data_IF_414641801680
#
_entry.id   IF_414641801680
#
_cell.length_a   1.000
_cell.length_b   1.000
_cell.length_c   1.000
_cell.angle_alpha   90.00
_cell.angle_beta   90.00
_cell.angle_gamma   90.00
#
_symmetry.space_group_name_H-M   'P 1'
#
loop_
_entity.id
_entity.type
_entity.pdbx_description
1 polymer ?
#
# COMPACT_ATOMS: atom_id res chain seq x y z
N UNK A 1 4.38 2.79 -5.82
CA UNK A 1 4.74 1.28 -5.30
C UNK A 1 3.41 1.23 -6.31
N UNK A 2 3.49 -0.75 -6.14
CA UNK A 2 2.34 -0.77 -7.12
C UNK A 2 1.92 -2.30 -6.76
N UNK A 3 0.43 -2.46 -6.35
CA UNK A 3 -0.39 -3.36 -6.42
C UNK A 3 -0.32 -4.41 -7.11
N UNK A 4 0.29 -5.54 -6.71
CA UNK A 4 -0.11 -6.73 -7.02
C UNK A 4 -0.71 -7.97 -6.57
N UNK A 5 -1.20 -8.83 -7.65
CA UNK A 5 -2.71 -9.41 -7.34
C UNK A 5 -2.84 -10.42 -8.04
N UNK A 6 -2.93 -12.51 -7.98
CA UNK A 6 -3.39 -13.38 -8.48
C UNK A 6 -5.08 -13.37 -8.84
N UNK A 7 -5.25 -13.13 -7.93
CA UNK A 7 -6.81 -13.72 -7.70
C UNK A 7 -7.87 -12.74 -7.11
N UNK A 8 -7.51 -12.05 -5.95
CA UNK A 8 -8.33 -11.24 -5.33
C UNK A 8 -7.87 -9.90 -5.46
N UNK A 9 -8.72 -8.91 -6.10
CA UNK A 9 -7.93 -7.45 -6.85
C UNK A 9 -7.56 -6.61 -5.29
N UNK A 10 -6.63 -6.00 -5.03
CA UNK A 10 -6.42 -5.12 -4.00
C UNK A 10 -7.27 -3.40 -4.42
N UNK A 11 -8.06 -3.42 -3.56
CA UNK A 11 -8.50 -2.08 -3.26
C UNK A 11 -7.25 -0.79 -2.07
N UNK A 12 -7.05 0.15 -2.87
CA UNK A 12 -5.77 1.03 -2.61
C UNK A 12 -6.56 2.58 -2.44
N UNK A 13 -7.06 2.82 -1.65
CA UNK A 13 -7.44 4.37 -1.36
C UNK A 13 -6.75 5.41 -0.51
N UNK A 14 -7.03 6.38 -0.78
CA UNK A 14 -5.58 7.59 -0.58
C UNK A 14 -7.31 8.03 0.43
N UNK A 15 -6.61 8.18 2.03
CA UNK A 15 -7.36 9.22 2.60
C UNK A 15 -6.78 10.22 3.22
N UNK A 16 -7.82 10.72 4.55
CA UNK A 16 -7.32 12.20 5.02
C UNK A 16 -6.21 13.03 3.97
N UNK A 17 -6.77 13.50 3.08
CA UNK A 17 -6.15 14.25 1.60
C UNK A 17 -5.01 14.04 1.76
N UNK A 18 -4.24 12.68 1.58
CA UNK A 18 -3.14 11.98 1.32
C UNK A 18 -1.81 11.49 2.23
N UNK A 19 -2.43 11.78 3.32
CA UNK A 19 -1.98 11.24 4.74
C UNK A 19 -2.21 10.00 4.96
N UNK A 20 -3.02 9.52 4.62
CA UNK A 20 -3.40 7.63 5.14
C UNK A 20 -3.54 6.72 3.41
N UNK A 21 -3.18 5.71 4.18
CA UNK A 21 -3.97 4.91 2.70
C UNK A 21 -4.36 3.72 3.50
N UNK A 22 -5.88 3.34 2.93
CA UNK A 22 -6.64 2.38 3.17
C UNK A 22 -6.12 1.57 2.36
N UNK A 23 -6.19 -0.11 2.28
CA UNK A 23 -5.92 -1.36 2.11
C UNK A 23 -6.94 -2.49 1.77
N UNK A 24 -7.80 -2.24 0.99
CA UNK A 24 -8.50 -3.43 1.22
C UNK A 24 -8.72 -4.68 0.44
N UNK A 25 -9.75 -5.76 0.82
CA UNK A 25 -9.68 -7.35 0.30
C UNK A 25 -8.17 -7.59 -0.08
N UNK A 26 -7.47 -7.22 0.53
CA UNK A 26 -6.10 -8.27 0.65
C UNK A 26 -6.54 -9.67 1.22
N UNK A 27 -6.13 -10.61 -0.05
CA UNK A 27 -5.89 -11.60 -0.15
C UNK A 27 -7.21 -12.84 0.68
N UNK A 28 -8.63 -11.30 0.45
CA UNK A 28 -9.70 -11.81 0.55
C UNK A 28 -10.27 -11.69 1.76
N UNK A 29 -9.22 -10.76 2.90
CA UNK A 29 -9.45 -10.26 3.81
C UNK A 29 -10.70 -9.36 3.94
N UNK A 30 -11.33 -9.45 5.05
CA UNK A 30 -13.04 -8.65 5.38
C UNK A 30 -12.63 -7.24 5.93
N UNK A 31 -11.38 -7.36 6.62
CA UNK A 31 -11.11 -6.56 7.48
C UNK A 31 -10.12 -5.07 6.56
N UNK A 32 -9.96 -3.98 6.56
CA UNK A 32 -9.53 -2.95 5.99
C UNK A 32 -8.20 -2.78 6.90
N UNK A 33 -7.27 -2.53 6.63
CA UNK A 33 -5.61 -2.31 6.80
C UNK A 33 -5.59 -0.97 6.56
N UNK A 34 -5.31 -0.29 7.09
CA UNK A 34 -4.77 1.48 7.26
C UNK A 34 -3.38 1.62 7.50
N UNK A 35 -2.66 2.62 6.87
CA UNK A 35 -1.26 2.67 6.81
C UNK A 35 -1.48 4.47 6.98
N UNK A 36 -1.19 5.14 8.43
CA UNK A 36 -1.11 6.78 8.03
C UNK A 36 0.59 7.03 7.77
N UNK A 37 0.63 8.25 6.84
CA UNK A 37 2.02 8.51 6.40
C UNK A 37 2.66 9.30 7.29
N UNK A 38 3.99 9.09 7.28
CA UNK A 38 5.02 10.11 7.89
C UNK A 38 4.42 11.69 7.77
N UNK A 39 4.81 13.08 8.56
CA UNK A 39 4.63 13.95 8.60
C UNK A 39 5.79 14.59 7.74
N UNK A 40 4.90 15.15 6.70
CA UNK A 40 5.39 15.69 5.49
C UNK A 40 5.53 14.84 4.11
N UNK A 41 4.86 13.34 3.98
CA UNK A 41 4.90 12.78 3.19
C UNK A 41 3.36 12.37 2.32
N UNK A 42 3.13 12.98 1.34
CA UNK A 42 1.97 12.92 0.89
C UNK A 42 1.95 11.57 0.03
N UNK A 43 0.33 10.94 -0.12
CA UNK A 43 0.59 9.60 -1.11
C UNK A 43 -0.46 10.14 -1.87
N UNK A 44 -0.48 9.63 -3.26
CA UNK A 44 -1.59 10.23 -4.76
C UNK A 44 -1.50 8.56 -5.42
N UNK A 45 -3.15 8.58 -5.89
CA UNK A 45 -2.60 7.66 -7.21
C UNK A 45 -2.39 8.05 -8.41
N UNK A 46 -1.52 6.90 -8.77
CA UNK A 46 -1.38 7.28 -10.42
C UNK A 46 -2.46 7.61 -11.52
N UNK A 47 -2.24 8.82 -11.85
CA UNK A 47 -3.56 8.79 -12.93
C UNK A 47 -3.27 7.96 -14.26
N UNK A 48 -2.14 7.66 -14.44
CA UNK A 48 -0.91 7.03 -15.48
C UNK A 48 -1.20 5.28 -15.82
N UNK A 49 -1.49 4.90 -14.64
CA UNK A 49 -1.19 3.38 -14.50
C UNK A 49 -2.20 3.21 -13.14
N UNK A 50 -3.02 2.27 -13.54
CA UNK A 50 -3.88 1.68 -11.97
C UNK A 50 -3.18 0.83 -11.68
N UNK A 51 -3.72 0.60 -10.20
CA UNK A 51 -3.17 0.17 -9.01
C UNK A 51 -1.24 0.00 -8.64
N UNK A 52 -0.79 1.73 -9.11
CA UNK A 52 0.34 2.42 -8.84
C UNK A 52 -0.18 3.44 -7.32
N UNK A 53 0.74 3.17 -6.60
CA UNK A 53 0.60 4.58 -5.17
C UNK A 53 1.83 5.36 -5.54
N UNK A 54 1.66 6.56 -6.16
CA UNK A 54 3.12 7.82 -5.93
C UNK A 54 2.86 8.46 -4.45
N UNK A 55 4.34 7.98 -3.74
CA UNK A 55 4.57 8.55 -2.67
C UNK A 55 5.37 9.47 -2.56
N UNK A 56 5.00 11.19 -2.06
CA UNK A 56 6.20 12.26 -2.58
C UNK A 56 6.35 12.88 -1.13
N UNK A 57 7.75 13.45 -0.89
CA UNK A 57 7.80 13.74 0.41
C UNK A 57 9.44 14.69 -0.26
N UNK A 58 9.21 15.68 1.08
CA UNK A 58 11.07 16.23 1.21
C UNK A 58 12.29 15.31 1.59
N UNK A 59 11.97 14.81 2.72
CA UNK A 59 12.54 13.66 3.28
C UNK A 59 12.84 12.25 2.82
N UNK A 60 13.67 11.84 2.11
CA UNK A 60 13.77 10.64 1.55
C UNK A 60 13.12 9.06 2.98
N UNK A 61 13.92 9.39 3.99
CA UNK A 61 14.06 8.54 4.96
C UNK A 61 12.81 8.43 5.51
N UNK A 62 11.65 9.38 5.60
CA UNK A 62 10.45 9.79 6.04
C UNK A 62 9.31 8.80 4.63
N UNK A 63 9.79 9.23 3.75
CA UNK A 63 9.25 8.58 2.27
C UNK A 63 9.55 7.14 2.56
N UNK A 64 10.27 6.77 2.67
CA UNK A 64 11.50 4.90 2.24
C UNK A 64 10.07 4.70 4.04
N UNK A 65 10.33 5.38 5.21
CA UNK A 65 9.43 4.60 6.15
C UNK A 65 8.08 4.63 5.53
N UNK A 66 7.51 5.19 5.23
CA UNK A 66 6.17 5.02 4.27
C UNK A 66 5.73 4.29 3.69
N UNK A 67 6.88 4.02 2.66
CA UNK A 67 6.33 2.90 1.54
C UNK A 67 6.60 1.45 2.84
N UNK A 68 7.99 1.43 3.76
CA UNK A 68 7.97 0.18 4.28
C UNK A 68 6.83 0.20 5.13
N UNK A 69 6.04 1.12 5.80
CA UNK A 69 5.01 0.56 6.57
C UNK A 69 3.63 0.08 5.90
N UNK A 70 3.37 0.22 4.46
CA UNK A 70 2.35 0.07 3.28
C UNK A 70 2.92 -1.57 3.03
N UNK A 71 4.29 -1.98 2.73
CA UNK A 71 4.80 -3.40 2.46
C UNK A 71 4.64 -4.07 4.00
N UNK A 72 4.89 -3.90 4.62
CA UNK A 72 4.74 -4.39 5.63
C UNK A 72 3.07 -4.72 6.30
N UNK A 73 2.24 -3.96 6.45
CA UNK A 73 0.94 -4.47 6.20
C UNK A 73 0.17 -5.04 5.68
N UNK A 74 1.11 -5.20 3.67
CA UNK A 74 0.57 -5.89 3.25
C UNK A 74 1.36 -7.72 2.98
N UNK A 75 2.48 -8.38 4.45
CA UNK A 75 3.22 -9.10 3.88
C UNK A 75 2.33 -10.18 4.38
N UNK A 76 2.32 -11.15 3.48
CA UNK A 76 1.84 -12.34 3.38
C UNK A 76 2.27 -13.18 4.86
N UNK A 77 1.61 -13.89 5.77
CA UNK A 77 2.19 -14.29 6.58
C UNK A 77 1.45 -16.07 6.90
N UNK A 78 1.83 -16.82 7.29
CA UNK A 78 1.24 -18.03 7.26
C UNK A 78 1.02 -19.01 6.16
N UNK A 79 1.80 -18.59 4.94
CA UNK A 79 1.55 -19.00 3.37
C UNK A 79 2.99 -19.13 2.82
N UNK A 80 3.59 -19.96 1.61
CA UNK A 80 4.21 -20.05 1.11
C UNK A 80 4.76 -18.78 0.15
N UNK A 81 5.63 -18.17 0.54
CA UNK A 81 5.81 -16.98 -0.01
C UNK A 81 6.47 -17.03 -1.34
N UNK A 82 6.96 -17.76 -2.14
CA UNK A 82 7.03 -18.21 -3.49
C UNK A 82 5.90 -18.53 -4.17
N UNK A 83 4.67 -18.55 -3.32
CA UNK A 83 3.50 -18.79 -4.15
C UNK A 83 2.68 -17.33 -4.16
N UNK A 84 2.30 -16.96 -2.85
CA UNK A 84 1.64 -16.07 -2.86
C UNK A 84 2.42 -14.40 -2.64
N UNK A 85 2.72 -13.78 -4.35
CA UNK A 85 3.41 -13.02 -4.51
C UNK A 85 2.08 -12.24 -4.26
N UNK A 86 1.15 -11.70 -3.89
CA UNK A 86 0.25 -10.43 -3.80
C UNK A 86 1.04 -9.67 -2.79
N UNK A 87 0.96 -8.14 -3.02
CA UNK A 87 1.93 -7.29 -1.74
C UNK A 87 1.50 -6.07 -3.09
N UNK A 88 2.08 -4.80 -2.03
CA UNK A 88 2.29 -3.25 -2.86
C UNK A 88 3.48 -3.16 -2.64
#
# INVERSE_FOLDING_TARGET
MRSVYAHFPINTVVTDNGQGVEIRNFLGEKFVRRVKMQPGVKVSASTKQKDELILEGNDIELVSRSAALIQMSTAVKNKDIRKFLDGI
#
